data_IF_838514992889
#
_entry.id   IF_838514992889
#
_cell.length_a   1.000
_cell.length_b   1.000
_cell.length_c   1.000
_cell.angle_alpha   90.00
_cell.angle_beta   90.00
_cell.angle_gamma   90.00
#
_symmetry.space_group_name_H-M   'P 1'
#
loop_
_entity.id
_entity.type
_entity.pdbx_description
1 polymer ?
#
# COMPACT_ATOMS: atom_id res chain seq x y z
N UNK A 1 1.69 -12.29 35.48
CA UNK A 1 2.94 -13.07 34.58
C UNK A 1 2.54 -13.12 33.55
N UNK A 2 1.59 -14.27 32.69
CA UNK A 2 1.32 -13.77 31.44
C UNK A 2 0.83 -12.62 30.39
N UNK A 3 0.15 -11.58 31.17
CA UNK A 3 -0.42 -10.19 31.05
C UNK A 3 0.71 -9.35 30.98
N UNK A 4 1.94 -9.06 31.86
CA UNK A 4 3.15 -8.72 31.76
C UNK A 4 4.23 -9.27 30.58
N UNK A 5 4.14 -10.42 29.91
CA UNK A 5 4.78 -10.67 29.60
C UNK A 5 3.97 -10.44 27.77
N UNK A 6 2.93 -9.94 27.36
CA UNK A 6 2.24 -9.73 26.53
C UNK A 6 2.24 -7.97 26.40
N UNK A 7 2.33 -7.48 27.61
CA UNK A 7 2.28 -6.41 27.66
C UNK A 7 3.72 -5.83 27.12
N UNK A 8 5.07 -6.62 27.81
CA UNK A 8 6.20 -6.49 27.37
C UNK A 8 6.75 -6.75 25.27
N UNK A 9 5.38 -7.85 24.87
CA UNK A 9 5.99 -8.17 23.79
C UNK A 9 4.99 -6.92 22.54
N UNK A 10 3.93 -5.92 23.40
CA UNK A 10 2.97 -5.46 22.76
C UNK A 10 4.23 -4.15 22.80
N UNK A 11 5.00 -3.55 23.62
CA UNK A 11 5.62 -2.06 23.73
C UNK A 11 6.58 -2.65 22.41
N UNK A 12 7.67 -3.72 22.30
CA UNK A 12 8.37 -4.25 21.08
C UNK A 12 7.80 -3.80 19.77
N UNK A 13 6.83 -4.26 19.60
CA UNK A 13 5.95 -4.00 18.30
C UNK A 13 5.36 -2.96 18.18
N UNK A 14 4.90 -1.71 19.09
CA UNK A 14 4.79 -0.77 18.86
C UNK A 14 6.12 0.59 18.33
N UNK A 15 7.29 0.00 19.17
CA UNK A 15 8.53 0.31 18.57
C UNK A 15 9.40 0.41 17.13
N UNK A 16 8.51 -0.78 16.52
CA UNK A 16 8.92 -0.46 14.87
C UNK A 16 7.78 0.05 13.72
N UNK A 17 6.62 0.67 14.37
CA UNK A 17 5.98 1.46 13.29
C UNK A 17 6.92 3.01 13.33
N UNK A 18 7.68 2.99 13.15
CA UNK A 18 8.48 4.26 12.49
C UNK A 18 7.41 5.57 12.13
N UNK A 19 7.56 6.42 13.22
CA UNK A 19 6.27 7.01 12.52
C UNK A 19 6.97 8.35 11.64
N UNK A 20 6.78 7.79 10.61
CA UNK A 20 7.02 8.86 8.96
C UNK A 20 5.68 10.17 9.14
N UNK A 21 5.28 10.49 10.58
CA UNK A 21 4.84 12.09 10.62
C UNK A 21 5.91 13.13 10.91
N UNK A 22 7.32 12.57 10.67
CA UNK A 22 8.13 14.13 10.29
C UNK A 22 8.80 14.38 9.22
N UNK A 23 7.27 14.86 8.52
CA UNK A 23 7.74 16.27 8.25
C UNK A 23 8.47 17.57 9.00
N UNK A 24 8.71 17.14 10.30
CA UNK A 24 9.33 17.95 11.18
C UNK A 24 10.46 18.56 10.46
N UNK A 25 11.16 19.50 10.45
CA UNK A 25 12.03 20.35 10.24
C UNK A 25 13.60 20.21 10.59
N UNK A 26 13.55 19.24 11.40
CA UNK A 26 14.27 18.69 11.82
C UNK A 26 14.99 17.40 11.31
N UNK A 27 14.13 16.94 10.55
CA UNK A 27 14.53 15.34 10.06
C UNK A 27 15.10 15.87 8.91
N UNK A 28 16.38 14.61 8.44
CA UNK A 28 17.21 15.09 7.25
C UNK A 28 16.47 15.12 5.79
N UNK A 29 17.20 16.26 5.03
CA UNK A 29 16.11 16.65 3.81
C UNK A 29 15.49 15.45 3.02
N UNK A 30 16.31 13.86 2.91
CA UNK A 30 16.37 13.02 2.16
C UNK A 30 14.67 12.46 2.81
N UNK A 31 14.48 12.39 4.01
CA UNK A 31 13.73 12.03 4.60
C UNK A 31 12.59 12.59 4.30
N UNK A 32 12.24 13.99 4.28
CA UNK A 32 11.22 15.15 4.61
C UNK A 32 10.89 14.92 3.22
N UNK A 33 11.90 14.68 2.08
CA UNK A 33 11.36 14.55 0.12
C UNK A 33 11.07 13.22 -0.21
N UNK A 34 10.91 12.05 0.66
CA UNK A 34 10.51 10.93 0.60
C UNK A 34 9.06 10.75 1.27
N UNK A 35 9.03 11.25 2.19
CA UNK A 35 7.70 11.54 3.21
C UNK A 35 6.89 12.70 2.22
N UNK A 36 7.35 13.45 1.82
CA UNK A 36 6.62 14.65 1.21
C UNK A 36 6.22 14.06 -0.56
N UNK A 37 6.67 13.13 -1.08
CA UNK A 37 6.72 12.31 -2.61
C UNK A 37 5.62 11.50 -2.13
N UNK A 38 5.04 11.30 -0.99
CA UNK A 38 4.56 9.86 -0.49
C UNK A 38 2.76 10.86 -0.38
N UNK A 39 3.29 11.97 0.32
CA UNK A 39 2.05 12.82 0.92
C UNK A 39 0.88 12.99 -0.27
N UNK A 40 1.77 13.62 -1.23
CA UNK A 40 1.60 14.14 -2.51
C UNK A 40 0.47 13.30 -3.47
N UNK A 41 1.22 12.41 -3.38
CA UNK A 41 0.81 10.92 -4.04
C UNK A 41 -0.47 10.43 -3.78
N UNK A 42 -0.61 10.66 -2.22
CA UNK A 42 -2.27 10.51 -1.33
C UNK A 42 -2.73 11.55 -1.89
N UNK A 43 -2.71 12.15 -1.71
CA UNK A 43 -3.50 13.65 -1.78
C UNK A 43 -4.09 13.90 -3.24
N UNK A 44 -3.22 13.61 -4.30
CA UNK A 44 -2.86 13.65 -5.60
C UNK A 44 -4.59 12.45 -6.09
N UNK A 45 -4.61 11.45 -5.07
CA UNK A 45 -4.93 9.71 -5.34
C UNK A 45 -4.57 9.54 -6.52
N UNK A 46 -3.27 9.57 -6.68
CA UNK A 46 -2.16 8.39 -7.48
C UNK A 46 -2.35 7.32 -7.12
N UNK A 47 -1.76 6.03 -8.11
CA UNK A 47 -2.31 5.17 -8.20
C UNK A 47 -0.71 4.18 -7.99
N UNK A 48 -0.12 5.56 -8.97
CA UNK A 48 1.29 5.00 -8.57
C UNK A 48 2.63 5.72 -8.48
N UNK A 49 3.59 6.03 -8.29
CA UNK A 49 4.86 6.67 -8.22
C UNK A 49 5.76 6.07 -8.66
N UNK A 50 6.73 7.01 -9.87
CA UNK A 50 7.65 6.32 -10.52
C UNK A 50 8.62 7.12 -9.93
N UNK A 51 10.11 6.79 -10.06
CA UNK A 51 11.62 7.43 -9.87
C UNK A 51 12.08 6.78 -10.39
N UNK A 52 12.18 7.28 -11.25
CA UNK A 52 12.80 7.25 -12.83
C UNK A 52 14.57 7.88 -13.03
N UNK A 53 15.64 7.37 -12.92
CA UNK A 53 17.24 7.91 -13.07
C UNK A 53 17.36 7.92 -14.18
N UNK A 54 17.52 9.21 -14.72
CA UNK A 54 18.16 9.45 -16.30
C UNK A 54 19.83 9.63 -16.21
N UNK A 55 20.06 8.83 -17.59
CA UNK A 55 21.70 9.18 -17.75
C UNK A 55 22.19 10.93 -17.92
N UNK A 56 22.58 11.25 -16.97
CA UNK A 56 23.40 12.91 -17.00
C UNK A 56 22.03 13.95 -17.12
N UNK A 57 20.79 13.81 -16.55
CA UNK A 57 19.99 14.59 -15.74
C UNK A 57 19.43 14.05 -14.51
N UNK A 58 18.83 15.09 -13.94
CA UNK A 58 18.39 14.81 -12.34
C UNK A 58 16.80 13.30 -12.78
N UNK A 59 16.86 12.87 -11.75
CA UNK A 59 15.94 11.89 -11.69
C UNK A 59 14.13 12.43 -11.56
N UNK A 60 13.83 11.54 -12.37
CA UNK A 60 12.37 12.52 -12.55
C UNK A 60 11.55 11.76 -12.19
N UNK A 61 10.67 12.43 -10.97
CA UNK A 61 9.64 11.58 -10.14
C UNK A 61 8.31 11.98 -10.98
N UNK A 62 7.66 10.78 -11.18
CA UNK A 62 6.19 11.09 -11.33
C UNK A 62 5.38 10.29 -10.66
N UNK A 63 3.70 10.68 -11.22
CA UNK A 63 3.09 10.11 -10.61
C UNK A 63 1.91 10.01 -11.70
N UNK A 64 1.19 8.50 -11.16
CA UNK A 64 0.14 8.07 -12.40
C UNK A 64 -1.12 8.27 -11.98
N UNK A 65 -1.99 9.28 -12.10
CA UNK A 65 -3.41 10.19 -11.45
C UNK A 65 -4.04 10.02 -12.86
N UNK A 66 -5.37 9.31 -12.02
CA UNK A 66 -6.18 9.01 -13.22
C UNK A 66 -6.05 8.29 -14.69
N UNK A 67 -4.81 7.59 -14.36
CA UNK A 67 -4.65 6.51 -15.81
C UNK A 67 -3.36 6.90 -16.46
N UNK A 68 -3.15 8.43 -15.78
CA UNK A 68 -1.84 9.37 -16.69
C UNK A 68 -0.56 9.69 -16.04
N UNK A 69 0.40 9.24 -16.43
CA UNK A 69 1.43 9.73 -15.79
C UNK A 69 2.25 11.28 -15.83
N UNK A 70 2.25 11.88 -14.44
CA UNK A 70 2.39 13.60 -14.88
C UNK A 70 4.06 13.23 -14.15
N UNK A 71 4.80 14.32 -14.89
CA UNK A 71 5.97 14.70 -14.14
C UNK A 71 5.96 15.99 -12.75
N UNK A 72 6.20 15.26 -11.99
CA UNK A 72 5.90 15.80 -10.42
C UNK A 72 7.15 16.78 -10.03
N UNK A 73 8.12 16.13 -9.58
CA UNK A 73 9.57 16.77 -9.63
C UNK A 73 10.73 16.42 -9.84
N UNK A 74 12.07 17.07 -9.64
CA UNK A 74 12.84 15.90 -10.31
C UNK A 74 14.05 16.11 -8.78
N UNK A 75 14.31 15.40 -8.85
CA UNK A 75 15.97 15.26 -7.92
C UNK A 75 17.23 14.99 -8.24
N UNK A 76 18.05 15.83 -8.03
CA UNK A 76 19.56 15.90 -8.45
C UNK A 76 20.05 14.54 -8.66
N UNK A 77 20.54 14.13 -9.12
CA UNK A 77 21.69 13.30 -9.37
C UNK A 77 22.56 12.61 -7.84
N UNK A 78 22.93 14.10 -7.38
CA UNK A 78 23.52 13.45 -6.38
C UNK A 78 22.89 13.32 -4.97
N UNK A 79 21.50 13.37 -4.74
CA UNK A 79 20.44 12.64 -3.79
C UNK A 79 19.91 11.86 -4.37
N UNK A 80 20.48 10.90 -5.72
CA UNK A 80 18.94 10.22 -6.41
C UNK A 80 19.74 8.85 -5.01
N UNK A 81 20.71 8.37 -4.85
CA UNK A 81 21.36 7.15 -4.01
C UNK A 81 20.51 6.91 -3.27
N UNK A 82 20.77 8.09 -2.46
CA UNK A 82 20.33 8.51 -1.06
C UNK A 82 18.31 8.52 -0.58
N UNK A 83 17.58 8.85 -1.63
CA UNK A 83 16.47 8.71 -2.53
C UNK A 83 16.16 7.10 -2.14
N UNK A 84 16.87 6.69 -3.12
CA UNK A 84 16.36 4.86 -3.29
C UNK A 84 16.58 4.41 -2.05
N UNK A 85 17.91 4.68 -1.09
CA UNK A 85 18.33 3.87 0.17
C UNK A 85 17.39 4.15 0.62
N UNK A 86 16.56 5.38 1.38
CA UNK A 86 15.54 5.41 2.21
C UNK A 86 14.22 4.72 2.10
N UNK A 87 14.01 4.78 0.13
CA UNK A 87 13.10 3.92 0.60
C UNK A 87 12.57 2.39 0.20
N UNK A 88 14.00 2.03 0.42
CA UNK A 88 14.44 0.62 0.60
C UNK A 88 14.44 0.33 2.17
N UNK A 89 14.97 1.48 3.06
CA UNK A 89 14.71 1.04 4.43
C UNK A 89 13.70 0.64 4.63
N UNK A 90 12.49 1.66 4.15
CA UNK A 90 11.25 2.00 4.63
C UNK A 90 10.46 0.58 4.29
N UNK A 91 10.88 -0.28 2.82
CA UNK A 91 10.52 -1.11 2.82
C UNK A 91 11.16 -2.46 2.95
N UNK A 92 11.83 -2.33 3.48
CA UNK A 92 12.65 -3.46 4.56
C UNK A 92 13.40 -4.21 2.92
N UNK A 93 13.91 -3.21 2.27
CA UNK A 93 14.72 -4.40 1.07
C UNK A 93 16.10 -3.97 1.63
N UNK A 94 16.76 -4.49 0.43
CA UNK A 94 18.58 -4.75 0.70
C UNK A 94 19.24 -3.33 0.14
N UNK A 95 19.69 -2.72 0.91
CA UNK A 95 20.46 -1.59 0.49
C UNK A 95 21.81 -1.91 -0.05
N UNK A 96 22.76 -2.85 -0.04
CA UNK A 96 23.76 -3.06 -0.67
C UNK A 96 23.32 -3.98 -2.31
N UNK A 97 22.31 -4.40 -2.31
CA UNK A 97 21.95 -4.91 -3.58
C UNK A 97 21.46 -3.92 -4.60
N UNK A 98 22.21 -3.62 -5.63
CA UNK A 98 21.62 -3.01 -6.67
C UNK A 98 21.27 -3.55 -8.04
N UNK A 99 22.22 -5.18 -8.35
CA UNK A 99 21.81 -5.38 -9.37
C UNK A 99 20.63 -6.15 -9.86
N UNK A 100 19.81 -6.50 -9.19
CA UNK A 100 18.82 -7.45 -9.06
C UNK A 100 17.31 -6.70 -8.66
N UNK A 101 16.44 -6.68 -9.13
CA UNK A 101 14.85 -6.07 -8.49
C UNK A 101 14.77 -6.80 -7.85
N UNK A 102 14.32 -6.03 -6.31
CA UNK A 102 12.97 -6.11 -5.27
C UNK A 102 11.99 -5.72 -5.06
N UNK A 103 11.42 -6.58 -4.59
CA UNK A 103 9.67 -6.65 -4.64
C UNK A 103 9.64 -5.86 -2.81
N UNK A 104 9.27 -5.04 -2.17
CA UNK A 104 8.63 -5.26 -0.94
C UNK A 104 7.72 -4.00 -0.68
N UNK A 105 7.35 -3.87 0.75
CA UNK A 105 6.25 -2.89 1.33
C UNK A 105 6.56 -1.47 2.20
N UNK A 106 5.92 -0.89 2.04
CA UNK A 106 5.66 0.02 3.26
C UNK A 106 4.87 1.17 3.49
N UNK A 107 4.77 1.42 4.77
CA UNK A 107 3.07 1.77 4.91
C UNK A 107 3.97 3.09 6.14
N UNK A 108 2.72 3.95 5.35
CA UNK A 108 3.23 5.20 6.38
C UNK A 108 1.46 5.59 6.50
N UNK A 109 1.42 6.66 7.71
CA UNK A 109 0.46 7.29 8.40
C UNK A 109 0.10 8.77 7.98
N UNK A 110 -1.40 8.66 7.09
CA UNK A 110 -1.89 9.92 6.77
C UNK A 110 -2.83 10.62 7.50
N UNK A 111 -2.52 11.34 8.61
CA UNK A 111 -3.62 12.07 8.90
C UNK A 111 -4.60 10.78 9.80
N UNK A 112 -3.85 9.79 10.68
CA UNK A 112 -4.51 8.77 11.45
C UNK A 112 -5.01 7.08 10.55
N UNK A 113 -4.60 7.45 9.53
CA UNK A 113 -4.89 6.47 8.10
C UNK A 113 -3.43 5.67 7.92
N UNK A 114 -3.92 4.47 7.86
CA UNK A 114 -2.06 3.97 7.61
C UNK A 114 -1.97 3.63 6.38
N UNK A 115 -1.70 3.83 5.22
CA UNK A 115 -1.50 4.13 3.71
C UNK A 115 -0.40 2.98 3.52
N UNK A 116 -1.05 1.72 2.83
CA UNK A 116 0.17 0.55 2.55
C UNK A 116 0.82 0.92 1.20
N UNK A 117 1.73 0.98 0.39
CA UNK A 117 2.73 0.86 -0.51
C UNK A 117 3.60 -0.34 -1.27
N UNK A 118 3.13 -0.89 -2.26
CA UNK A 118 3.85 -1.66 -2.81
C UNK A 118 5.21 -0.90 -3.97
N UNK A 119 6.33 -1.66 -3.05
CA UNK A 119 7.40 -1.49 -3.76
C UNK A 119 8.38 -2.22 -4.68
N UNK A 120 9.02 -1.63 -6.13
CA UNK A 120 9.23 -2.61 -6.44
C UNK A 120 10.71 -1.69 -7.17
N UNK A 121 11.78 -2.21 -7.09
CA UNK A 121 13.20 -1.37 -7.94
C UNK A 121 13.84 -2.48 -8.42
N UNK A 122 14.17 -1.68 -9.42
CA UNK A 122 14.53 -2.17 -10.76
C UNK A 122 15.90 -1.36 -11.30
N UNK A 123 17.36 -2.41 -11.47
CA UNK A 123 18.25 -1.75 -12.07
C UNK A 123 17.77 -1.38 -13.33
N UNK A 124 18.49 -0.11 -13.39
CA UNK A 124 18.49 0.27 -14.80
C UNK A 124 20.37 0.98 -15.47
N UNK A 125 20.56 1.07 -16.59
CA UNK A 125 21.78 1.94 -16.97
C UNK A 125 21.94 3.04 -16.17
N UNK A 126 20.78 3.69 -15.54
CA UNK A 126 21.44 5.42 -15.36
C UNK A 126 20.80 5.14 -13.73
N UNK A 127 20.99 3.82 -12.82
CA UNK A 127 21.13 3.48 -11.62
C UNK A 127 19.45 2.81 -11.21
N UNK A 128 19.18 2.90 -9.82
CA UNK A 128 18.09 2.03 -9.65
C UNK A 128 16.76 2.92 -9.97
N UNK A 129 15.59 2.16 -10.55
CA UNK A 129 14.29 3.21 -10.50
C UNK A 129 13.77 2.38 -9.72
N UNK A 130 12.62 2.90 -9.18
CA UNK A 130 11.65 2.73 -8.26
C UNK A 130 10.44 2.73 -8.51
N UNK A 131 9.30 1.94 -8.75
CA UNK A 131 8.01 1.99 -8.81
C UNK A 131 7.37 1.73 -7.52
N UNK A 132 6.43 2.67 -6.92
CA UNK A 132 5.85 2.31 -5.73
C UNK A 132 4.13 2.37 -6.08
N UNK A 133 3.54 1.67 -5.76
CA UNK A 133 2.26 1.49 -5.96
C UNK A 133 1.22 1.70 -4.57
N UNK A 134 0.31 2.59 -4.89
CA UNK A 134 -0.19 2.66 -3.70
C UNK A 134 -1.41 1.94 -3.72
N UNK A 135 -1.46 1.09 -2.17
CA UNK A 135 -2.79 0.25 -2.26
C UNK A 135 -4.00 1.38 -1.65
N UNK A 136 -5.15 0.52 -1.93
CA UNK A 136 -6.42 1.20 -1.39
C UNK A 136 -6.12 0.98 0.08
N UNK A 137 -6.14 2.52 1.28
CA UNK A 137 -5.99 2.63 2.01
C UNK A 137 -7.70 2.76 2.60
N UNK A 138 -8.01 1.77 3.42
CA UNK A 138 -9.01 1.55 4.46
C UNK A 138 -9.61 -0.16 3.84
N UNK A 139 -9.26 -0.91 4.86
CA UNK A 139 -10.47 -2.11 4.96
C UNK A 139 -11.58 -2.49 3.90
N UNK A 140 -12.21 -3.34 3.68
CA UNK A 140 -13.15 -3.57 3.29
C UNK A 140 -14.56 -2.50 3.08
N UNK A 141 -14.59 -2.08 1.89
CA UNK A 141 -15.82 -1.40 1.54
C UNK A 141 -16.74 -2.19 2.37
N UNK A 142 -17.97 -1.98 3.34
CA UNK A 142 -18.84 -2.45 3.64
C UNK A 142 -20.11 -2.46 2.60
N UNK A 143 -20.51 -3.42 3.24
CA UNK A 143 -21.48 -4.42 1.82
C UNK A 143 -22.68 -3.09 1.75
N UNK A 144 -22.88 -2.90 2.23
CA UNK A 144 -24.02 -1.31 1.64
C UNK A 144 -23.62 -0.58 1.64
N UNK A 145 -22.34 0.00 1.51
CA UNK A 145 -21.53 1.23 0.55
C UNK A 145 -21.44 0.42 -0.85
N UNK A 146 -21.37 -0.73 -1.13
CA UNK A 146 -21.42 -1.27 -2.84
C UNK A 146 -22.51 -0.68 -3.75
N UNK A 147 -23.35 0.00 -3.16
CA UNK A 147 -24.48 0.65 -4.36
C UNK A 147 -25.01 -0.52 -5.50
N UNK A 148 -25.22 -1.51 -4.54
CA UNK A 148 -26.25 -2.61 -5.00
C UNK A 148 -27.58 -2.22 -5.02
N UNK A 149 -28.44 -2.39 -6.33
CA UNK A 149 -29.41 -2.12 -5.88
C UNK A 149 -30.58 -3.61 -4.95
N UNK A 150 -31.28 -2.83 -4.33
CA UNK A 150 -32.33 -3.19 -2.71
C UNK A 150 -32.15 -5.03 -2.92
N UNK A 151 -32.82 -4.96 -4.65
CA UNK A 151 -33.56 -6.91 -4.92
C UNK A 151 -31.99 -7.68 -4.86
N UNK A 152 -30.50 -6.74 -5.59
CA UNK A 152 -29.68 -7.86 -5.70
C UNK A 152 -28.88 -7.75 -4.61
N UNK A 153 -29.01 -6.90 -3.09
CA UNK A 153 -28.20 -7.29 -2.01
C UNK A 153 -29.22 -7.96 -1.40
N UNK A 154 -30.47 -8.60 -1.21
CA UNK A 154 -31.25 -9.01 -0.22
C UNK A 154 -30.69 -10.52 -0.58
N UNK A 155 -30.51 -10.58 -2.26
CA UNK A 155 -30.18 -11.88 -2.89
C UNK A 155 -29.09 -12.58 -2.51
N UNK A 156 -27.84 -11.30 -2.66
CA UNK A 156 -26.26 -11.70 -2.28
C UNK A 156 -26.43 -11.81 -0.78
N UNK A 157 -26.74 -11.17 -0.38
CA UNK A 157 -26.85 -11.46 1.35
C UNK A 157 -27.28 -12.97 1.94
N UNK A 158 -28.84 -13.40 1.33
CA UNK A 158 -29.11 -14.86 1.22
C UNK A 158 -28.32 -15.61 0.93
N UNK A 159 -27.73 -15.76 -0.48
CA UNK A 159 -26.72 -16.79 -0.73
C UNK A 159 -25.46 -16.61 0.25
N UNK A 160 -24.82 -15.64 0.85
CA UNK A 160 -23.35 -15.86 1.43
C UNK A 160 -23.71 -15.86 2.70
N UNK A 161 -25.01 -16.25 3.59
CA UNK A 161 -24.65 -16.75 4.68
C UNK A 161 -25.56 -18.35 4.42
N UNK A 162 -25.60 -19.01 3.66
CA UNK A 162 -25.42 -20.31 3.27
C UNK A 162 -24.76 -21.17 3.36
N UNK A 163 -24.49 -22.21 4.24
CA UNK A 163 -23.52 -22.45 5.09
C UNK A 163 -22.73 -23.26 3.94
N UNK A 164 -23.07 -23.53 2.59
CA UNK A 164 -22.21 -24.27 2.01
C UNK A 164 -22.45 -23.77 0.54
N UNK A 165 -21.47 -23.98 -0.82
CA UNK A 165 -21.97 -23.23 -1.70
C UNK A 165 -20.52 -22.99 -2.43
N UNK A 166 -20.35 -22.43 -3.82
CA UNK A 166 -19.12 -21.59 -4.15
C UNK A 166 -20.10 -20.17 -4.93
N UNK A 167 -19.62 -18.74 -4.74
CA UNK A 167 -19.95 -18.09 -5.02
C UNK A 167 -18.74 -17.27 -6.10
N UNK A 168 -18.86 -17.28 -7.28
CA UNK A 168 -18.08 -16.75 -8.17
C UNK A 168 -18.09 -15.29 -8.32
N UNK A 169 -16.95 -14.12 -8.84
CA UNK A 169 -17.28 -12.89 -8.82
C UNK A 169 -16.55 -13.25 -10.04
N UNK A 170 -16.75 -12.68 -10.91
CA UNK A 170 -16.13 -12.36 -12.42
C UNK A 170 -16.21 -11.20 -12.82
N UNK A 171 -15.41 -10.55 -14.06
CA UNK A 171 -15.11 -9.27 -14.67
C UNK A 171 -13.56 -9.12 -14.88
N UNK A 172 -13.99 -7.92 -15.81
CA UNK A 172 -12.25 -7.25 -16.35
C UNK A 172 -11.22 -6.63 -15.02
N UNK A 173 -10.40 -6.77 -15.74
CA UNK A 173 -9.51 -6.05 -14.42
C UNK A 173 -10.34 -4.19 -13.98
N UNK A 174 -10.36 -4.01 -12.71
CA UNK A 174 -11.01 -2.98 -12.59
C UNK A 174 -12.22 -2.50 -12.18
N UNK A 175 -12.98 -3.87 -12.34
CA UNK A 175 -14.83 -4.23 -12.11
C UNK A 175 -14.90 -3.84 -10.72
N UNK A 176 -14.16 -3.77 -10.07
CA UNK A 176 -14.14 -4.31 -8.45
C UNK A 176 -14.81 -6.09 -8.11
N UNK A 177 -13.78 -6.70 -8.46
CA UNK A 177 -14.19 -8.00 -7.88
C UNK A 177 -13.63 -8.33 -6.60
N UNK A 178 -12.20 -7.53 -6.45
CA UNK A 178 -11.52 -7.54 -5.22
C UNK A 178 -12.12 -7.10 -4.49
N UNK A 179 -12.76 -5.63 -4.55
CA UNK A 179 -13.71 -4.51 -3.78
C UNK A 179 -14.81 -5.39 -3.11
N UNK A 180 -15.69 -6.28 -4.16
CA UNK A 180 -16.91 -6.73 -3.73
C UNK A 180 -16.74 -8.09 -3.01
N UNK A 181 -15.42 -8.98 -2.69
CA UNK A 181 -15.05 -9.95 -2.41
C UNK A 181 -14.64 -9.40 -0.59
N UNK A 182 -13.61 -8.43 -0.97
CA UNK A 182 -13.78 -8.05 0.33
C UNK A 182 -14.87 -7.49 1.14
N UNK A 183 -15.70 -7.17 0.64
CA UNK A 183 -16.86 -6.25 1.15
C UNK A 183 -17.63 -7.66 1.60
N UNK A 184 -17.73 -8.71 0.99
CA UNK A 184 -18.28 -10.13 1.43
C UNK A 184 -17.96 -10.29 2.91
N UNK A 185 -16.79 -11.22 2.54
CA UNK A 185 -15.54 -10.89 3.95
C UNK A 185 -15.93 -10.43 5.04
N UNK A 186 -15.94 -8.89 4.79
CA UNK A 186 -15.92 -8.05 5.67
C UNK A 186 -17.28 -8.77 6.59
N UNK A 187 -18.42 -8.46 6.03
CA UNK A 187 -19.79 -9.19 6.05
C UNK A 187 -20.04 -10.48 7.04
N UNK A 188 -19.04 -11.33 6.66
CA UNK A 188 -19.37 -12.83 7.27
C UNK A 188 -17.96 -12.76 8.43
N UNK A 189 -17.36 -11.94 8.44
CA UNK A 189 -16.09 -12.02 9.35
C UNK A 189 -16.79 -11.79 11.04
N UNK A 190 -17.14 -12.88 11.46
CA UNK A 190 -17.49 -12.69 12.75
C UNK A 190 -16.76 -13.73 14.01
N UNK A 191 -16.22 -13.44 15.54
CA UNK A 191 -15.75 -14.25 15.91
C UNK A 191 -15.69 -15.08 16.04
N UNK A 192 -17.01 -16.10 15.34
CA UNK A 192 -17.23 -17.82 15.26
C UNK A 192 -16.34 -18.18 14.15
N UNK A 193 -16.31 -17.25 13.21
CA UNK A 193 -15.78 -17.61 11.93
C UNK A 193 -14.68 -17.71 11.72
N UNK A 194 -13.61 -18.85 11.53
CA UNK A 194 -12.60 -18.56 11.04
C UNK A 194 -12.73 -18.38 9.50
N UNK A 195 -12.21 -17.71 8.81
CA UNK A 195 -12.06 -17.44 7.12
C UNK A 195 -10.23 -17.55 6.60
N UNK A 196 -10.30 -17.94 5.63
CA UNK A 196 -9.06 -18.26 5.00
C UNK A 196 -9.10 -17.42 3.98
N UNK A 197 -8.36 -16.59 3.30
CA UNK A 197 -7.67 -16.72 1.89
C UNK A 197 -6.19 -16.87 1.53
N UNK A 198 -6.68 -16.91 0.20
CA UNK A 198 -5.29 -17.05 -0.57
C UNK A 198 -5.63 -15.98 -1.87
N UNK A 199 -4.79 -15.47 -1.85
CA UNK A 199 -4.13 -13.87 -2.84
C UNK A 199 -3.22 -13.98 -2.98
N UNK A 200 -2.91 -13.48 -4.47
CA UNK A 200 -1.51 -13.04 -5.03
C UNK A 200 -1.97 -11.83 -6.16
N UNK A 201 -0.88 -10.54 -5.60
CA UNK A 201 -1.13 -10.37 -3.89
C UNK A 201 -2.05 -10.07 -3.30
N UNK A 202 -2.00 -9.96 -1.59
CA UNK A 202 -2.97 -9.30 -1.05
C UNK A 202 -3.00 -7.93 -1.71
N UNK A 203 -4.35 -7.59 -1.86
CA UNK A 203 -4.29 -5.92 -2.24
C UNK A 203 -5.49 -5.40 -0.87
N UNK A 204 -5.71 -6.19 -0.08
CA UNK A 204 -6.61 -5.38 0.97
C UNK A 204 -6.27 -5.92 2.21
N UNK A 205 -6.18 -5.38 3.15
CA UNK A 205 -5.69 -6.13 4.51
C UNK A 205 -6.78 -5.90 5.35
N UNK A 206 -7.59 -6.88 6.02
CA UNK A 206 -8.98 -6.68 6.93
C UNK A 206 -8.55 -7.42 8.71
N UNK A 207 -9.10 -6.40 9.30
CA UNK A 207 -8.49 -6.58 10.88
C UNK A 207 -9.56 -8.38 10.85
N UNK A 208 -9.05 -9.12 12.08
CA UNK A 208 -10.08 -10.35 12.01
C UNK A 208 -8.77 -11.60 12.17
#
# INVERSE_FOLDING_TARGET
EMSEILDEIGTTAEEKEEHLDELSDDAPAVVRLVSRILHDAKRLSASDIHIDPEKNAPTRVRMRVDGVCRDMSQVPNSHHNAVIARIKIMSNLNIAEKRVPQDGKLAFNMNGQLVEVRVATIPTVAGEGVVMRILASGGAMPIEKMNLAPGNRARLEDMIKKPHGILLVVGPTGSGKTTTLHAILGYLNTPEKKIWTAEDPVEITQPG
#
